data_IF_416538648104
#
_entry.id   IF_416538648104
#
_cell.length_a   1.000
_cell.length_b   1.000
_cell.length_c   1.000
_cell.angle_alpha   90.00
_cell.angle_beta   90.00
_cell.angle_gamma   90.00
#
_symmetry.space_group_name_H-M   'P 1'
#
loop_
_entity.id
_entity.type
_entity.pdbx_description
1 polymer ?
#
# COMPACT_ATOMS: atom_id res chain seq x y z
N UNK A 1 17.75 18.21 22.00
CA UNK A 1 16.31 17.74 21.70
C UNK A 1 15.76 18.20 20.22
N UNK A 2 16.08 16.90 19.44
CA UNK A 2 15.63 17.00 18.11
C UNK A 2 14.04 17.29 17.94
N UNK A 3 13.18 18.25 16.87
CA UNK A 3 12.10 18.31 17.03
C UNK A 3 12.11 17.42 15.76
N UNK A 4 12.00 16.25 15.54
CA UNK A 4 11.77 15.20 14.54
C UNK A 4 10.07 15.76 13.90
N UNK A 5 9.95 16.60 12.93
CA UNK A 5 9.02 16.88 12.51
C UNK A 5 7.98 15.43 12.30
N UNK A 6 6.70 15.53 12.51
CA UNK A 6 5.86 14.20 12.82
C UNK A 6 5.70 13.75 11.42
N UNK A 7 6.03 12.80 10.91
CA UNK A 7 5.27 12.37 9.74
C UNK A 7 4.10 12.17 9.49
N UNK A 8 3.29 12.29 8.45
CA UNK A 8 2.00 12.40 8.35
C UNK A 8 1.33 10.97 8.30
N UNK A 9 2.20 9.28 7.71
CA UNK A 9 2.18 8.62 7.71
C UNK A 9 3.58 8.00 7.97
N UNK A 10 3.85 6.89 7.88
CA UNK A 10 4.69 5.75 7.73
C UNK A 10 6.08 6.26 6.75
N UNK A 11 6.96 6.54 7.16
CA UNK A 11 8.27 6.71 5.51
C UNK A 11 8.33 5.71 5.24
N UNK A 12 8.68 5.46 3.84
CA UNK A 12 9.51 4.78 3.12
C UNK A 12 10.49 3.55 3.60
N UNK A 13 9.91 2.19 4.53
CA UNK A 13 11.18 1.46 4.93
C UNK A 13 12.17 0.96 3.79
N UNK A 14 13.62 1.01 3.89
CA UNK A 14 14.62 0.34 3.69
C UNK A 14 14.56 -0.87 2.84
N UNK A 15 13.51 -1.95 3.39
CA UNK A 15 13.35 -3.11 2.95
C UNK A 15 11.33 -3.24 2.44
N UNK A 16 11.35 -2.38 1.85
CA UNK A 16 10.19 -1.94 0.90
C UNK A 16 8.82 -2.49 1.36
N UNK A 17 8.88 -3.01 2.77
CA UNK A 17 7.65 -4.02 2.84
C UNK A 17 6.73 -2.96 2.84
N UNK A 18 6.50 -2.01 3.45
CA UNK A 18 5.19 -1.03 3.02
C UNK A 18 5.09 0.06 1.89
N UNK A 19 5.94 -0.84 0.91
CA UNK A 19 5.89 0.73 -0.21
C UNK A 19 4.31 0.81 -0.80
N UNK A 20 3.21 -0.48 -1.34
CA UNK A 20 2.04 -0.34 -1.97
C UNK A 20 1.27 0.76 -0.85
N UNK A 21 1.39 0.67 0.27
CA UNK A 21 0.90 1.69 1.35
C UNK A 21 1.02 2.86 1.30
N UNK A 22 3.01 2.93 1.38
CA UNK A 22 3.22 4.07 1.16
C UNK A 22 2.75 5.01 -0.17
N UNK A 23 3.06 4.58 -1.03
CA UNK A 23 2.68 4.91 -2.46
C UNK A 23 1.20 5.47 -2.55
N UNK A 24 -0.09 4.86 -1.74
CA UNK A 24 -1.23 4.82 -1.68
C UNK A 24 -1.24 6.72 -1.09
N UNK A 25 -0.77 6.19 0.25
CA UNK A 25 -1.07 7.32 1.23
C UNK A 25 -0.03 8.76 0.48
N UNK A 26 1.28 8.25 -0.51
CA UNK A 26 1.78 10.19 -0.68
C UNK A 26 0.69 10.33 -2.03
N UNK A 27 0.26 9.53 -2.93
CA UNK A 27 -0.75 10.06 -3.87
C UNK A 27 -1.60 10.71 -2.90
N UNK A 28 -2.79 10.09 -2.11
CA UNK A 28 -3.89 10.68 -1.49
C UNK A 28 -2.88 12.38 -1.17
N UNK A 29 -2.02 12.16 -0.34
CA UNK A 29 -1.66 13.52 0.19
C UNK A 29 -0.90 14.72 -0.74
N UNK A 30 -0.32 13.93 -1.89
CA UNK A 30 -0.33 15.04 -2.97
C UNK A 30 -1.40 15.69 -3.81
N UNK A 31 -2.52 14.98 -4.11
CA UNK A 31 -3.43 14.93 -4.52
C UNK A 31 -4.37 16.16 -3.57
N UNK A 32 -4.47 16.11 -2.30
CA UNK A 32 -5.15 16.83 -1.29
C UNK A 32 -4.34 18.17 -1.47
N UNK A 33 -3.20 18.03 -1.79
CA UNK A 33 -2.30 19.74 -1.76
C UNK A 33 -2.51 19.89 -3.56
N UNK A 34 -3.19 19.50 -4.60
CA UNK A 34 -3.16 19.57 -5.41
C UNK A 34 -2.04 19.53 -6.34
N UNK A 35 -0.98 18.62 -5.65
CA UNK A 35 0.54 18.16 -6.53
C UNK A 35 0.36 17.08 -7.31
N UNK A 36 -0.56 16.45 -7.06
CA UNK A 36 -0.79 14.74 -7.44
C UNK A 36 0.16 14.22 -9.03
N UNK A 37 -0.61 15.75 -10.07
CA UNK A 37 0.22 15.42 -11.21
C UNK A 37 1.55 15.64 -11.53
N UNK A 38 2.33 16.07 -10.18
CA UNK A 38 3.56 16.54 -10.41
C UNK A 38 4.70 15.00 -10.82
N UNK A 39 3.78 14.38 -9.89
CA UNK A 39 5.13 12.87 -10.13
C UNK A 39 4.54 12.08 -11.39
N UNK A 40 3.08 12.40 -12.11
CA UNK A 40 2.63 12.05 -13.56
C UNK A 40 3.37 12.25 -14.54
N UNK A 41 2.96 13.40 -14.18
CA UNK A 41 3.62 14.42 -16.14
C UNK A 41 4.04 15.54 -15.66
N UNK A 42 5.58 15.53 -16.33
CA UNK A 42 6.32 16.92 -16.10
C UNK A 42 6.13 18.49 -16.60
N UNK A 43 4.87 18.31 -17.17
CA UNK A 43 4.70 19.69 -17.75
C UNK A 43 3.57 20.58 -16.50
N UNK A 44 3.67 21.73 -17.16
CA UNK A 44 2.70 21.96 -16.15
C UNK A 44 3.39 22.50 -14.83
N UNK A 45 3.57 22.11 -13.95
CA UNK A 45 4.12 22.15 -12.52
C UNK A 45 5.40 23.51 -12.11
N UNK A 46 4.68 24.64 -11.58
CA UNK A 46 5.54 25.55 -10.98
C UNK A 46 6.89 24.89 -10.45
N UNK A 47 7.81 25.39 -10.46
CA UNK A 47 9.40 25.19 -9.16
C UNK A 47 8.77 25.12 -7.90
N UNK A 48 8.20 26.06 -7.73
CA UNK A 48 7.44 25.95 -5.99
C UNK A 48 6.69 24.97 -5.92
N UNK A 49 5.82 23.97 -6.68
CA UNK A 49 5.11 23.36 -6.20
C UNK A 49 6.06 21.93 -6.60
N UNK A 50 6.47 22.22 -7.68
CA UNK A 50 8.40 20.82 -7.66
C UNK A 50 8.48 20.38 -6.32
N UNK A 51 9.40 21.94 -5.76
CA UNK A 51 10.24 21.72 -4.70
C UNK A 51 9.20 21.50 -3.51
N UNK A 52 7.96 21.87 -2.94
CA UNK A 52 7.12 20.99 -2.39
C UNK A 52 7.01 19.72 -2.38
N UNK A 53 6.63 19.22 -3.45
CA UNK A 53 6.52 17.48 -3.73
C UNK A 53 7.89 17.23 -3.42
N UNK A 54 8.74 17.38 -3.81
CA UNK A 54 10.02 17.37 -3.74
C UNK A 54 10.91 17.01 -1.98
N UNK A 55 10.33 17.96 -1.26
CA UNK A 55 10.20 18.20 0.04
C UNK A 55 9.28 16.91 0.96
N UNK A 56 8.11 17.05 0.46
CA UNK A 56 6.97 16.30 0.84
C UNK A 56 7.83 14.38 0.72
N UNK A 57 8.01 14.28 -0.35
CA UNK A 57 8.35 13.05 -0.80
C UNK A 57 10.02 12.44 0.19
N UNK A 58 10.89 13.29 -0.16
CA UNK A 58 12.18 12.60 0.92
C UNK A 58 11.79 12.82 2.49
N UNK A 59 10.80 13.82 2.38
CA UNK A 59 10.37 13.94 4.08
C UNK A 59 9.93 12.42 4.43
N UNK A 60 9.61 12.10 3.92
CA UNK A 60 8.81 10.42 3.68
C UNK A 60 9.46 9.14 3.46
N UNK A 61 10.92 9.16 3.32
CA UNK A 61 11.80 8.52 3.54
C UNK A 61 12.69 7.95 4.36
N UNK A 62 12.94 6.59 4.34
CA UNK A 62 13.90 6.48 5.20
C UNK A 62 14.87 6.79 5.06
N UNK A 63 16.04 6.93 6.24
CA UNK A 63 17.00 8.43 5.90
C UNK A 63 18.35 7.43 4.77
N UNK A 64 18.54 6.01 4.53
CA UNK A 64 19.33 5.39 3.78
C UNK A 64 18.63 5.79 2.69
N UNK A 65 17.45 5.99 2.08
CA UNK A 65 17.14 6.19 0.70
C UNK A 65 17.45 7.61 0.59
N UNK A 66 17.29 8.69 1.41
CA UNK A 66 17.36 9.70 0.90
C UNK A 66 19.44 9.99 0.76
N UNK A 67 19.86 9.16 1.46
CA UNK A 67 21.16 8.81 0.94
C UNK A 67 21.76 8.83 -0.25
N UNK A 68 21.14 7.41 -0.98
CA UNK A 68 21.09 6.94 -2.08
C UNK A 68 20.93 7.96 -3.61
N UNK A 69 19.59 8.89 -3.01
CA UNK A 69 19.02 9.60 -4.28
C UNK A 69 19.22 11.03 -3.81
N UNK A 70 19.92 11.38 -2.82
CA UNK A 70 20.21 12.82 -2.05
C UNK A 70 20.62 13.76 -3.78
N UNK A 71 21.38 13.65 -4.94
CA UNK A 71 21.56 14.32 -5.94
C UNK A 71 19.97 14.79 -6.60
N UNK A 72 19.49 13.69 -6.56
CA UNK A 72 17.94 13.94 -7.49
C UNK A 72 17.39 15.40 -7.22
N UNK A 73 16.71 15.94 -7.75
CA UNK A 73 15.81 17.17 -7.67
C UNK A 73 14.64 17.45 -8.18
N UNK A 74 14.30 16.01 -8.99
CA UNK A 74 13.02 16.51 -9.61
C UNK A 74 12.02 15.33 -9.45
N UNK A 75 10.89 15.99 -8.62
CA UNK A 75 9.82 15.08 -7.66
C UNK A 75 9.54 13.63 -8.64
N UNK A 76 9.57 13.76 -10.44
CA UNK A 76 8.93 13.00 -10.74
C UNK A 76 9.57 11.90 -11.33
N UNK A 77 11.12 12.24 -11.56
CA UNK A 77 12.01 11.41 -11.33
C UNK A 77 12.78 10.39 -10.20
N UNK A 78 12.50 11.28 -8.89
CA UNK A 78 12.92 10.60 -7.85
C UNK A 78 11.40 9.20 -7.24
N UNK A 79 9.88 9.46 -7.97
CA UNK A 79 9.05 8.81 -7.76
C UNK A 79 9.24 7.79 -8.91
N UNK A 80 9.87 7.69 -9.99
CA UNK A 80 9.89 7.02 -11.31
C UNK A 80 10.76 6.31 -10.46
N UNK A 81 11.90 6.56 -10.01
CA UNK A 81 13.23 5.72 -9.70
C UNK A 81 12.62 4.71 -8.35
N UNK A 82 12.53 5.55 -7.32
CA UNK A 82 11.49 4.43 -6.61
C UNK A 82 10.15 3.32 -7.15
N UNK A 83 9.65 3.54 -7.91
CA UNK A 83 8.43 3.22 -8.23
C UNK A 83 9.25 1.93 -9.38
N UNK A 84 10.45 1.93 -10.12
CA UNK A 84 10.86 1.31 -10.66
C UNK A 84 11.65 -0.05 -9.75
N UNK A 85 12.42 0.44 -8.61
CA UNK A 85 12.90 -0.36 -7.57
C UNK A 85 11.94 -1.20 -6.91
N UNK A 86 10.28 -0.44 -6.47
CA UNK A 86 9.89 -1.55 -5.38
C UNK A 86 8.42 -1.84 -6.34
N UNK A 87 8.38 -1.43 -7.41
CA UNK A 87 7.02 -2.05 -8.22
C UNK A 87 7.14 -3.14 -8.22
N UNK A 88 8.01 -4.02 -8.37
CA UNK A 88 8.36 -5.84 -8.35
C UNK A 88 7.79 -6.24 -7.00
N UNK A 89 7.97 -5.27 -5.58
CA UNK A 89 7.16 -5.96 -4.53
C UNK A 89 5.62 -6.52 -4.49
N UNK A 90 4.97 -5.86 -5.49
CA UNK A 90 3.65 -6.36 -6.51
C UNK A 90 4.03 -8.23 -6.24
N UNK A 91 4.92 -8.29 -7.18
CA UNK A 91 4.92 -9.88 -7.65
C UNK A 91 5.46 -10.55 -6.26
N UNK A 92 5.67 -10.08 -5.15
CA UNK A 92 5.92 -10.99 -3.99
C UNK A 92 4.68 -10.91 -2.79
N UNK A 93 3.66 -9.61 -2.82
CA UNK A 93 2.57 -9.78 -1.51
C UNK A 93 1.44 -10.65 -2.14
N UNK A 94 1.76 -10.53 -3.75
CA UNK A 94 0.13 -11.26 -4.80
C UNK A 94 0.22 -12.48 -4.91
N UNK A 95 1.26 -13.63 -5.09
CA UNK A 95 1.01 -15.00 -4.51
C UNK A 95 1.08 -15.41 -3.23
N UNK A 96 1.61 -14.14 -2.43
CA UNK A 96 1.74 -14.86 -0.41
C UNK A 96 -0.04 -14.34 -0.27
N UNK A 97 -0.74 -13.34 -1.23
CA UNK A 97 -1.78 -12.89 -0.14
C UNK A 97 -3.05 -14.25 -1.15
N UNK A 98 -2.57 -14.47 -1.98
CA UNK A 98 -3.44 -15.73 -2.75
C UNK A 98 -3.24 -17.26 -1.74
N UNK A 99 -1.77 -17.27 -1.15
CA UNK A 99 -1.46 -18.62 -0.59
C UNK A 99 -2.32 -18.27 0.98
N UNK A 100 -2.16 -16.81 1.14
CA UNK A 100 -2.78 -16.83 2.62
C UNK A 100 -4.63 -16.68 3.29
N UNK A 101 -5.27 -15.92 1.71
CA UNK A 101 -5.95 -16.29 1.29
C UNK A 101 -6.96 -17.53 1.43
N UNK A 102 -6.05 -18.64 0.41
CA UNK A 102 -6.58 -20.21 0.13
C UNK A 102 -6.07 -20.86 1.48
N UNK A 103 -5.62 -20.21 2.40
CA UNK A 103 -5.20 -21.25 3.56
C UNK A 103 -5.38 -20.67 4.79
N UNK A 104 -6.80 -19.75 4.51
CA UNK A 104 -7.22 -18.69 5.61
C UNK A 104 -8.93 -19.70 6.12
N UNK A 105 -8.67 -19.92 7.44
CA UNK A 105 -10.25 -20.81 7.51
C UNK A 105 -10.61 -20.14 8.90
N UNK A 106 -11.75 -20.06 9.15
CA UNK A 106 -12.30 -19.49 10.29
C UNK A 106 -12.03 -20.24 12.11
N UNK A 107 -11.70 -21.52 11.78
CA UNK A 107 -11.02 -22.52 12.61
C UNK A 107 -10.26 -22.39 13.55
N UNK A 108 -9.18 -21.58 12.55
CA UNK A 108 -7.99 -21.02 13.33
C UNK A 108 -7.83 -19.64 14.25
N UNK A 109 -8.87 -19.30 14.02
CA UNK A 109 -9.29 -18.18 15.08
C UNK A 109 -10.10 -18.22 16.10
N UNK A 110 -9.85 -17.06 17.03
CA UNK A 110 -10.72 -17.47 18.50
C UNK A 110 -11.89 -16.65 18.33
N UNK A 111 -11.96 -15.83 17.36
CA UNK A 111 -13.53 -15.03 17.30
C UNK A 111 -13.71 -14.65 15.53
N UNK A 112 -14.99 -14.76 15.42
CA UNK A 112 -15.16 -14.15 13.77
C UNK A 112 -14.54 -12.81 13.98
N UNK A 113 -14.15 -11.81 14.83
CA UNK A 113 -13.65 -10.65 14.13
C UNK A 113 -12.59 -10.94 14.02
N UNK A 114 -11.74 -11.53 14.55
CA UNK A 114 -9.81 -11.53 14.17
C UNK A 114 -9.95 -12.28 12.78
N UNK A 115 -10.71 -13.45 12.24
CA UNK A 115 -10.56 -14.04 11.09
C UNK A 115 -11.30 -12.90 10.11
N UNK A 116 -12.56 -11.91 10.37
CA UNK A 116 -12.63 -10.99 9.57
C UNK A 116 -11.49 -10.34 9.44
N UNK A 117 -11.10 -9.62 10.27
CA UNK A 117 -10.39 -8.72 10.36
C UNK A 117 -8.81 -9.51 9.31
N UNK A 118 -8.52 -10.67 9.17
CA UNK A 118 -7.36 -11.45 8.84
C UNK A 118 -8.00 -11.09 7.24
N UNK A 119 -9.21 -11.39 6.46
CA UNK A 119 -9.64 -11.15 5.59
C UNK A 119 -9.87 -10.33 5.22
N UNK A 120 -10.11 -8.92 5.71
CA UNK A 120 -9.74 -7.90 4.98
C UNK A 120 -8.80 -7.31 4.60
N UNK A 121 -7.72 -7.79 5.93
CA UNK A 121 -6.37 -7.50 5.27
C UNK A 121 -5.74 -8.27 4.11
N UNK A 122 -5.77 -9.25 3.78
CA UNK A 122 -5.69 -9.96 3.02
C UNK A 122 -6.17 -9.33 1.19
N UNK A 123 -7.78 -9.30 1.49
CA UNK A 123 -8.33 -8.43 0.45
C UNK A 123 -7.60 -6.99 -0.27
N UNK A 124 -7.52 -6.83 0.88
CA UNK A 124 -6.16 -5.26 1.02
C UNK A 124 -5.27 -5.19 0.14
N UNK A 125 -4.79 -6.22 -0.01
CA UNK A 125 -3.07 -6.77 0.21
C UNK A 125 -3.38 -6.64 -1.59
N UNK A 126 -4.57 -7.64 -1.80
CA UNK A 126 -4.79 -8.40 -3.07
C UNK A 126 -5.02 -7.42 -4.19
N UNK A 127 -6.29 -6.00 -3.61
CA UNK A 127 -6.64 -4.74 -3.96
C UNK A 127 -5.25 -3.64 -4.68
N UNK A 128 -4.66 -3.84 -3.78
CA UNK A 128 -3.22 -2.66 -3.66
C UNK A 128 -2.35 -3.26 -4.87
N UNK A 129 -2.34 -5.02 -5.13
CA UNK A 129 -1.91 -5.22 -5.91
C UNK A 129 -2.94 -4.97 -7.62
N UNK A 130 -3.89 -4.78 -7.53
CA UNK A 130 -4.60 -4.29 -8.69
C UNK A 130 -5.81 -5.68 -9.00
N UNK A 131 -5.63 -6.08 -8.13
CA UNK A 131 -6.71 -7.53 -8.24
C UNK A 131 -8.22 -6.53 -8.16
N UNK A 132 -9.28 -6.77 -8.16
CA UNK A 132 -10.33 -6.45 -8.12
C UNK A 132 -11.46 -7.66 -7.17
N UNK A 133 -11.15 -7.11 -6.04
CA UNK A 133 -12.08 -7.99 -5.24
C UNK A 133 -13.25 -7.67 -4.21
N UNK A 134 -14.18 -7.95 -5.06
CA UNK A 134 -15.79 -7.73 -4.78
C UNK A 134 -16.45 -8.12 -3.03
N UNK A 135 -17.60 -7.56 -2.45
CA UNK A 135 -18.34 -7.95 -1.31
C UNK A 135 -18.84 -9.34 -1.63
N UNK A 136 -19.01 -9.89 -3.15
CA UNK A 136 -19.51 -11.64 -3.15
C UNK A 136 -18.35 -12.49 -3.12
N UNK A 137 -17.07 -11.92 -3.53
CA UNK A 137 -15.99 -12.46 -3.19
C UNK A 137 -15.63 -12.99 -1.86
N UNK A 138 -15.88 -11.97 -1.08
CA UNK A 138 -15.62 -12.03 0.26
C UNK A 138 -16.71 -12.26 1.02
N UNK A 139 -17.95 -12.90 1.01
CA UNK A 139 -19.00 -13.37 1.01
C UNK A 139 -19.05 -14.86 0.76
N UNK A 140 -17.97 -15.29 -0.20
CA UNK A 140 -18.35 -16.70 -0.67
C UNK A 140 -17.24 -17.14 0.19
N UNK A 141 -16.54 -16.20 0.27
CA UNK A 141 -15.20 -17.11 1.16
C UNK A 141 -15.34 -17.14 2.41
N UNK A 142 -15.99 -16.18 2.96
CA UNK A 142 -16.61 -16.75 4.25
C UNK A 142 -17.25 -17.84 4.74
N UNK A 143 -18.37 -17.93 3.47
CA UNK A 143 -18.89 -19.31 3.31
C UNK A 143 -17.94 -20.23 3.21
N UNK A 144 -17.15 -20.44 2.27
CA UNK A 144 -16.20 -21.59 2.37
C UNK A 144 -15.68 -22.29 3.46
N UNK A 145 -15.59 -21.19 4.70
CA UNK A 145 -14.91 -21.65 5.56
C UNK A 145 -15.62 -22.18 6.56
N UNK A 146 -16.76 -22.09 6.46
CA UNK A 146 -17.62 -22.52 7.56
C UNK A 146 -17.46 -24.47 7.51
N UNK A 147 -17.38 -25.34 7.86
CA UNK A 147 -17.49 -26.95 8.01
C UNK A 147 -18.93 -26.97 7.35
N UNK A 148 -18.90 -28.13 6.81
CA UNK A 148 -20.05 -29.05 6.11
C UNK A 148 -21.46 -28.73 6.65
N UNK A 149 -20.92 -29.34 7.76
CA UNK A 149 -22.15 -29.20 9.02
C UNK A 149 -22.59 -28.43 8.86
N UNK A 150 -22.19 -27.44 8.95
CA UNK A 150 -22.53 -25.76 9.48
C UNK A 150 -23.35 -25.14 8.38
N UNK A 151 -23.59 -25.60 6.91
CA UNK A 151 -24.07 -25.46 5.63
C UNK A 151 -25.76 -25.93 5.45
N UNK A 152 -25.73 -26.18 6.72
CA UNK A 152 -27.37 -26.69 6.75
C UNK A 152 -28.32 -25.17 6.71
N UNK A 153 -28.36 -24.21 6.46
CA UNK A 153 -28.85 -22.67 6.36
C UNK A 153 -29.25 -22.13 4.91
N UNK A 154 -28.76 -23.35 3.56
CA UNK A 154 -28.62 -22.66 2.55
C UNK A 154 -29.71 -23.60 1.91
N UNK A 155 -30.94 -24.31 2.40
CA UNK A 155 -32.09 -24.78 2.38
C UNK A 155 -33.65 -24.12 2.71
#
# INVERSE_FOLDING_TARGET
>A
MSNLAKLEFAALDISSRNYLSWVLNAEIHLDAKGLGNIILVDEEASNQDKAQAMIFIRHHLHEGLKVEYLTLKDPLELWKNLKERFDHYKTVILPKAHYDRMHLWLQDFKTVSEYNLELFKISSQLKLCGENITDEDLLAKIFSTFHATNVLLQQ
#
